data_IF_434536262113
#
_entry.id   IF_434536262113
#
_cell.length_a   1.000
_cell.length_b   1.000
_cell.length_c   1.000
_cell.angle_alpha   90.00
_cell.angle_beta   90.00
_cell.angle_gamma   90.00
#
_symmetry.space_group_name_H-M   'P 1'
#
loop_
_entity.id
_entity.type
_entity.pdbx_description
1 polymer ?
#
# COMPACT_ATOMS: atom_id res chain seq x y z
N UNK A 1 27.64 -28.15 5.76
CA UNK A 1 28.18 -27.93 7.29
C UNK A 1 26.67 -27.71 8.31
N UNK A 2 25.77 -26.91 7.61
CA UNK A 2 24.30 -26.66 8.52
C UNK A 2 23.90 -27.99 8.98
N UNK A 3 23.60 -29.06 8.01
CA UNK A 3 22.77 -29.99 8.29
C UNK A 3 23.35 -31.34 9.41
N UNK A 4 24.99 -31.34 9.44
CA UNK A 4 25.49 -32.17 10.03
C UNK A 4 25.51 -31.34 11.72
N UNK A 5 25.39 -30.21 11.69
CA UNK A 5 24.86 -29.93 12.98
C UNK A 5 23.55 -30.31 13.46
N UNK A 6 22.76 -30.01 12.97
CA UNK A 6 21.14 -29.94 12.64
C UNK A 6 21.23 -31.87 13.34
N UNK A 7 21.26 -32.63 12.37
CA UNK A 7 21.39 -33.71 13.27
C UNK A 7 21.98 -34.26 14.34
N UNK A 8 23.14 -33.92 14.71
CA UNK A 8 23.99 -34.10 15.99
C UNK A 8 22.81 -33.49 17.12
N UNK A 9 22.27 -32.26 17.20
CA UNK A 9 21.20 -31.99 18.01
C UNK A 9 20.08 -32.13 18.12
N UNK A 10 19.23 -32.91 16.83
CA UNK A 10 18.27 -33.91 17.00
C UNK A 10 18.27 -35.38 17.62
N UNK A 11 20.09 -35.30 17.69
CA UNK A 11 20.71 -36.98 18.17
C UNK A 11 20.73 -36.59 19.52
N UNK A 12 21.21 -35.46 19.94
CA UNK A 12 21.06 -35.22 21.71
C UNK A 12 19.42 -34.97 22.46
N UNK A 13 18.96 -34.34 21.14
CA UNK A 13 17.63 -34.05 21.74
C UNK A 13 17.03 -35.72 21.83
N UNK A 14 16.77 -36.36 21.35
CA UNK A 14 16.75 -37.82 21.58
C UNK A 14 17.37 -38.33 23.07
N UNK A 15 18.48 -38.47 23.02
CA UNK A 15 19.11 -38.68 24.11
C UNK A 15 18.37 -37.97 25.73
N UNK A 16 18.37 -36.91 25.53
CA UNK A 16 17.31 -36.21 26.58
C UNK A 16 15.76 -36.93 26.68
N UNK A 17 15.28 -37.23 25.60
CA UNK A 17 14.22 -37.96 25.85
C UNK A 17 14.09 -39.06 26.40
N UNK A 18 14.71 -40.01 25.82
CA UNK A 18 15.35 -41.84 26.36
C UNK A 18 15.52 -41.69 27.14
N UNK A 19 16.68 -40.99 27.59
CA UNK A 19 17.77 -41.03 29.03
C UNK A 19 17.41 -40.14 30.52
N UNK A 20 16.54 -39.31 30.33
CA UNK A 20 16.23 -38.26 31.19
C UNK A 20 14.77 -38.37 31.42
N UNK A 21 13.94 -37.95 30.26
CA UNK A 21 13.00 -37.25 30.41
C UNK A 21 11.86 -38.41 30.80
N UNK A 22 12.01 -39.59 29.97
CA UNK A 22 11.09 -40.90 30.51
C UNK A 22 11.95 -42.11 30.37
N UNK A 23 12.76 -41.94 31.44
CA UNK A 23 13.77 -42.84 32.14
C UNK A 23 13.56 -42.83 33.43
N UNK A 24 13.10 -43.77 34.26
CA UNK A 24 12.32 -44.43 35.67
C UNK A 24 13.63 -44.32 36.95
N UNK A 25 14.91 -44.57 35.87
CA UNK A 25 16.02 -44.08 37.31
C UNK A 25 17.25 -43.35 35.82
N UNK A 26 17.23 -42.01 36.11
CA UNK A 26 18.16 -41.07 35.36
C UNK A 26 19.55 -40.98 36.23
N UNK A 27 20.27 -40.92 35.40
CA UNK A 27 21.89 -40.63 36.31
C UNK A 27 22.24 -39.23 35.99
N UNK A 28 22.67 -38.39 37.08
CA UNK A 28 22.91 -37.10 37.14
C UNK A 28 24.02 -36.57 36.21
N UNK A 29 24.92 -37.70 35.90
CA UNK A 29 26.13 -37.55 35.53
C UNK A 29 26.11 -37.33 34.11
N UNK A 30 25.74 -38.64 34.08
CA UNK A 30 24.84 -39.10 32.15
C UNK A 30 23.91 -37.77 31.54
N UNK A 31 23.28 -37.03 32.59
CA UNK A 31 22.46 -36.00 31.97
C UNK A 31 22.87 -34.77 32.35
N UNK A 32 24.07 -34.58 32.91
CA UNK A 32 25.39 -33.34 32.64
C UNK A 32 25.44 -33.28 31.45
N UNK A 33 26.38 -34.48 31.10
CA UNK A 33 27.50 -34.56 29.77
C UNK A 33 26.37 -34.83 28.33
N UNK A 34 25.15 -35.32 28.24
CA UNK A 34 24.29 -34.90 27.32
C UNK A 34 23.86 -33.45 27.49
N UNK A 35 23.89 -32.63 28.33
CA UNK A 35 23.67 -31.22 28.21
C UNK A 35 24.76 -30.48 27.93
N UNK A 36 26.18 -31.03 28.68
CA UNK A 36 27.10 -30.52 28.25
C UNK A 36 27.53 -30.71 26.45
N UNK A 37 27.12 -31.74 26.39
CA UNK A 37 27.48 -32.10 24.58
C UNK A 37 26.79 -30.99 23.97
N UNK A 38 25.21 -30.82 24.42
CA UNK A 38 24.38 -30.11 23.63
C UNK A 38 25.01 -28.34 23.59
N UNK A 39 25.32 -28.11 24.67
CA UNK A 39 26.12 -26.50 25.51
C UNK A 39 27.27 -26.82 24.31
N UNK A 40 28.09 -27.29 24.03
CA UNK A 40 29.33 -28.04 23.02
C UNK A 40 29.11 -27.24 21.67
N UNK A 41 27.96 -27.93 21.22
CA UNK A 41 27.67 -27.85 19.84
C UNK A 41 27.07 -26.75 19.44
N UNK A 42 26.41 -26.39 20.62
CA UNK A 42 25.63 -24.70 20.13
C UNK A 42 26.40 -23.30 20.44
N UNK A 43 27.77 -23.53 20.59
CA UNK A 43 28.31 -22.76 21.40
C UNK A 43 29.33 -22.63 20.20
N UNK A 44 29.10 -21.38 19.31
CA UNK A 44 30.71 -20.88 18.54
C UNK A 44 31.59 -20.15 19.13
N UNK A 45 32.93 -20.78 18.82
CA UNK A 45 34.08 -20.32 18.91
C UNK A 45 34.54 -18.67 18.00
N UNK A 46 33.95 -17.81 18.13
CA UNK A 46 34.56 -16.39 17.68
C UNK A 46 35.93 -16.41 17.60
N UNK A 47 36.42 -15.83 16.14
CA UNK A 47 37.98 -15.68 16.38
C UNK A 47 38.36 -13.77 16.82
N UNK A 48 37.47 -13.42 16.50
CA UNK A 48 37.30 -12.41 17.34
C UNK A 48 36.99 -12.00 18.84
N UNK A 49 37.53 -11.22 19.41
CA UNK A 49 37.30 -10.90 21.12
C UNK A 49 36.42 -11.86 22.47
N UNK A 50 36.74 -12.79 22.26
CA UNK A 50 36.48 -14.00 22.89
C UNK A 50 35.11 -14.22 23.83
N UNK A 51 33.84 -13.38 23.40
CA UNK A 51 32.53 -13.45 23.16
C UNK A 51 32.27 -15.28 23.18
N UNK A 52 31.72 -15.92 23.99
CA UNK A 52 31.10 -17.18 23.57
C UNK A 52 29.78 -16.50 22.66
N UNK A 53 29.56 -17.30 21.73
CA UNK A 53 28.05 -16.31 20.84
C UNK A 53 27.31 -18.01 20.72
N UNK A 54 25.91 -17.73 21.18
CA UNK A 54 25.33 -18.95 20.85
C UNK A 54 24.57 -19.02 19.81
N UNK A 55 24.43 -20.12 18.83
CA UNK A 55 24.60 -20.55 17.41
C UNK A 55 23.36 -20.96 17.16
N UNK A 56 22.44 -20.87 17.96
CA UNK A 56 21.19 -21.31 17.94
C UNK A 56 20.35 -20.73 17.14
N UNK A 57 19.59 -21.36 16.11
CA UNK A 57 18.77 -20.67 14.81
C UNK A 57 17.22 -21.03 15.37
N UNK A 58 16.05 -19.98 15.15
CA UNK A 58 14.89 -20.79 15.07
C UNK A 58 14.54 -21.86 14.55
N UNK A 59 15.26 -22.09 13.05
CA UNK A 59 15.18 -22.92 12.70
C UNK A 59 15.40 -24.37 13.03
N UNK A 60 17.00 -24.52 13.63
CA UNK A 60 16.77 -25.38 14.60
C UNK A 60 16.41 -26.14 15.64
N UNK A 61 15.66 -25.00 16.41
CA UNK A 61 14.62 -24.85 17.68
C UNK A 61 13.17 -25.10 17.00
N UNK A 62 12.99 -25.19 16.13
CA UNK A 62 12.05 -25.43 15.29
C UNK A 62 11.93 -27.52 14.79
N UNK A 63 12.72 -27.52 13.84
CA UNK A 63 12.70 -28.86 13.25
C UNK A 63 13.55 -30.07 14.61
N UNK A 64 14.33 -29.64 15.82
CA UNK A 64 14.62 -30.73 16.50
C UNK A 64 13.62 -30.07 17.44
N UNK A 65 12.98 -29.46 18.12
CA UNK A 65 12.50 -29.02 19.28
C UNK A 65 13.05 -28.89 20.48
N UNK A 66 14.68 -28.91 20.92
CA UNK A 66 15.38 -28.98 21.38
C UNK A 66 14.58 -28.37 22.81
N UNK A 67 14.24 -26.84 22.63
CA UNK A 67 13.77 -25.85 23.35
C UNK A 67 12.92 -26.41 24.78
N UNK A 68 12.29 -26.99 24.10
CA UNK A 68 10.69 -27.58 24.43
C UNK A 68 11.20 -28.96 25.28
N UNK A 69 12.18 -29.73 24.95
CA UNK A 69 12.81 -30.66 25.76
C UNK A 69 13.52 -30.16 26.62
N UNK A 70 14.30 -29.50 26.31
CA UNK A 70 14.97 -28.84 27.85
C UNK A 70 14.70 -28.17 28.88
N UNK A 71 13.10 -27.91 28.81
CA UNK A 71 11.97 -27.23 29.26
C UNK A 71 11.46 -28.75 30.37
N UNK A 72 11.57 -29.59 29.55
CA UNK A 72 11.27 -30.75 30.36
C UNK A 72 12.57 -30.97 30.48
N UNK A 73 13.16 -31.64 30.23
CA UNK A 73 14.75 -31.83 31.04
C UNK A 73 14.97 -31.36 32.25
N UNK A 74 14.59 -30.14 33.05
CA UNK A 74 14.83 -29.13 33.78
C UNK A 74 13.49 -30.02 34.79
N UNK A 75 12.37 -29.96 34.29
CA UNK A 75 11.52 -30.77 35.37
C UNK A 75 11.76 -31.96 35.79
N UNK A 76 12.54 -33.34 34.81
CA UNK A 76 12.92 -34.12 35.01
C UNK A 76 13.82 -34.76 36.05
N UNK A 77 15.23 -33.24 35.58
CA UNK A 77 16.07 -33.41 36.98
C UNK A 77 15.35 -33.05 38.08
N UNK A 78 14.46 -32.25 38.15
CA UNK A 78 13.87 -31.78 39.61
C UNK A 78 13.23 -32.68 39.88
N UNK A 79 12.56 -33.83 39.44
CA UNK A 79 11.97 -35.23 40.14
C UNK A 79 13.04 -36.04 40.64
N UNK A 80 14.42 -36.31 39.77
CA UNK A 80 14.91 -37.28 40.11
C UNK A 80 15.61 -36.68 41.56
N UNK A 81 16.13 -35.31 41.37
CA UNK A 81 16.64 -34.68 42.57
C UNK A 81 15.70 -35.19 43.78
N UNK A 82 14.62 -34.76 43.87
CA UNK A 82 13.90 -35.14 45.09
C UNK A 82 14.10 -36.78 45.84
N UNK A 83 14.45 -37.59 44.91
CA UNK A 83 14.58 -39.23 45.24
C UNK A 83 16.14 -39.25 45.35
N UNK A 84 16.74 -38.52 45.01
CA UNK A 84 18.34 -38.56 45.04
C UNK A 84 18.53 -39.22 46.53
N UNK A 85 19.26 -39.97 46.74
CA UNK A 85 19.55 -40.91 48.23
C UNK A 85 20.80 -40.00 48.68
N UNK A 86 21.78 -39.43 47.91
CA UNK A 86 22.67 -38.66 49.04
C UNK A 86 23.04 -37.34 48.54
N UNK A 87 23.67 -36.76 49.11
CA UNK A 87 24.16 -35.12 49.34
C UNK A 87 24.81 -34.68 48.02
N UNK A 88 25.39 -35.58 48.03
CA UNK A 88 26.19 -35.61 45.97
C UNK A 88 25.37 -35.62 45.22
N UNK A 89 24.67 -37.02 45.34
CA UNK A 89 24.15 -36.50 43.68
C UNK A 89 22.73 -35.60 43.66
N UNK A 90 22.55 -34.96 44.69
CA UNK A 90 21.87 -33.87 44.32
C UNK A 90 22.54 -32.43 44.00
N UNK A 91 23.73 -32.55 44.44
CA UNK A 91 24.46 -31.54 44.04
C UNK A 91 24.50 -31.45 42.52
N UNK A 92 24.74 -33.17 42.12
CA UNK A 92 24.96 -33.10 40.37
C UNK A 92 23.89 -32.86 39.65
N UNK A 93 22.50 -33.24 40.33
CA UNK A 93 21.40 -33.16 39.95
C UNK A 93 21.15 -31.43 39.64
N UNK A 94 21.30 -30.20 40.74
CA UNK A 94 21.61 -28.90 40.72
C UNK A 94 22.42 -28.44 39.66
N UNK A 95 23.82 -29.07 38.91
CA UNK A 95 24.19 -28.93 37.97
C UNK A 95 23.71 -29.09 36.72
N UNK A 96 22.80 -29.43 36.47
CA UNK A 96 22.01 -30.33 35.31
C UNK A 96 21.21 -29.46 35.38
N UNK A 97 20.63 -28.93 36.29
CA UNK A 97 18.87 -28.24 36.37
C UNK A 97 19.97 -26.52 35.83
N UNK A 98 20.87 -26.18 36.68
CA UNK A 98 21.60 -25.05 35.90
C UNK A 98 21.79 -24.84 34.71
N UNK A 99 22.54 -25.42 34.02
CA UNK A 99 23.19 -25.77 33.12
C UNK A 99 21.81 -25.88 32.35
N UNK A 100 20.81 -27.00 32.22
CA UNK A 100 19.22 -26.69 31.68
C UNK A 100 18.54 -25.35 31.55
N UNK A 101 18.40 -24.45 32.04
CA UNK A 101 17.93 -23.36 32.47
C UNK A 101 18.30 -22.31 31.99
N UNK A 102 19.99 -21.98 32.01
CA UNK A 102 21.16 -21.23 31.24
C UNK A 102 20.88 -21.44 29.76
N UNK A 103 20.97 -22.86 29.24
CA UNK A 103 20.82 -22.92 27.96
C UNK A 103 19.23 -22.40 27.27
N UNK A 104 18.58 -22.60 28.40
CA UNK A 104 17.39 -22.22 27.74
C UNK A 104 17.38 -21.05 27.75
N UNK A 105 17.54 -19.98 28.45
CA UNK A 105 17.35 -18.71 28.76
C UNK A 105 18.65 -17.86 27.39
N UNK A 106 19.55 -18.81 27.34
CA UNK A 106 20.29 -18.51 25.81
C UNK A 106 19.79 -18.30 24.32
N UNK A 107 19.02 -19.94 24.16
CA UNK A 107 18.52 -20.27 23.39
C UNK A 107 17.22 -18.68 23.06
N UNK A 108 16.62 -18.54 23.68
CA UNK A 108 15.66 -17.53 23.92
C UNK A 108 15.83 -16.30 23.33
N UNK A 109 17.45 -15.61 24.10
CA UNK A 109 18.30 -14.93 23.58
C UNK A 109 18.30 -14.63 21.80
N UNK A 110 18.78 -16.07 21.85
CA UNK A 110 19.53 -15.73 20.17
C UNK A 110 18.15 -15.68 19.22
N UNK A 111 17.11 -16.60 19.42
CA UNK A 111 16.08 -16.60 18.47
C UNK A 111 14.75 -15.26 18.74
N UNK A 112 15.24 -14.09 19.98
CA UNK A 112 14.78 -12.75 19.99
C UNK A 112 15.85 -12.27 18.86
N UNK A 113 16.91 -12.38 19.10
CA UNK A 113 17.66 -11.72 18.69
C UNK A 113 17.59 -11.89 16.73
N UNK A 114 17.52 -13.01 16.24
CA UNK A 114 17.31 -13.56 14.96
C UNK A 114 16.18 -13.23 14.56
N UNK A 115 14.67 -12.66 15.52
CA UNK A 115 13.44 -12.13 15.02
C UNK A 115 14.12 -10.61 14.79
N UNK A 116 14.10 -9.80 15.69
CA UNK A 116 14.93 -8.60 15.30
C UNK A 116 15.82 -8.06 14.36
N UNK A 117 16.83 -9.12 14.23
CA UNK A 117 17.83 -9.19 12.88
C UNK A 117 16.56 -9.59 11.60
N UNK A 118 15.94 -9.91 11.88
CA UNK A 118 15.14 -10.57 10.62
C UNK A 118 14.09 -9.33 10.42
N UNK A 119 13.51 -9.19 11.37
CA UNK A 119 12.74 -7.34 11.20
C UNK A 119 13.58 -6.14 10.83
N UNK A 120 14.55 -6.28 10.95
CA UNK A 120 15.86 -5.14 10.72
C UNK A 120 15.97 -5.05 9.19
N UNK A 121 16.33 -6.76 8.64
CA UNK A 121 16.36 -6.53 7.29
C UNK A 121 15.50 -6.30 6.63
N UNK A 122 14.26 -7.20 6.87
CA UNK A 122 12.96 -6.50 5.79
C UNK A 122 12.78 -5.15 5.74
N UNK A 123 13.06 -4.35 6.68
CA UNK A 123 12.46 -3.10 7.17
C UNK A 123 14.00 -2.46 5.78
N UNK A 124 15.06 -2.59 5.87
CA UNK A 124 16.01 -2.22 5.16
C UNK A 124 15.64 -2.77 3.75
N UNK A 125 15.05 -3.74 3.12
CA UNK A 125 14.75 -4.03 2.40
C UNK A 125 13.67 -3.31 1.38
N UNK A 126 12.73 -3.46 2.48
CA UNK A 126 11.23 -2.57 2.39
C UNK A 126 11.63 -0.80 1.85
N UNK A 127 13.04 -0.69 2.72
CA UNK A 127 13.35 0.89 2.27
C UNK A 127 14.38 0.88 0.56
N UNK A 128 14.92 0.06 0.88
CA UNK A 128 15.64 -0.36 -0.69
C UNK A 128 14.12 -0.49 -1.95
N UNK A 129 13.73 -1.00 -1.75
CA UNK A 129 12.65 -1.38 -2.68
C UNK A 129 11.48 -0.02 -3.23
N UNK A 130 11.26 0.78 -1.62
CA UNK A 130 10.97 2.08 -1.80
C UNK A 130 11.14 3.11 -2.49
N UNK A 131 12.72 3.00 -2.89
CA UNK A 131 13.45 3.62 -3.58
C UNK A 131 13.94 3.22 -5.11
N UNK A 132 13.49 2.73 -5.52
CA UNK A 132 13.27 2.06 -7.00
C UNK A 132 11.80 2.76 -7.60
N UNK A 133 11.99 3.16 -8.80
CA UNK A 133 11.27 3.38 -9.92
C UNK A 133 10.30 2.31 -9.88
N UNK A 134 8.81 2.38 -10.30
CA UNK A 134 7.93 1.64 -10.67
C UNK A 134 7.04 1.30 -9.78
N UNK A 135 6.01 0.96 -10.37
CA UNK A 135 4.98 0.41 -8.95
C UNK A 135 5.33 -0.43 -7.70
N UNK A 136 4.49 -0.06 -6.38
CA UNK A 136 4.99 -0.56 -5.16
C UNK A 136 4.55 -2.06 -5.42
N UNK A 137 5.55 -2.97 -5.03
CA UNK A 137 4.88 -4.09 -4.61
C UNK A 137 4.57 -4.45 -3.55
N UNK A 138 4.53 -3.74 -2.66
CA UNK A 138 4.15 -4.63 -0.93
C UNK A 138 3.36 -3.17 -0.71
N UNK A 139 2.30 -3.31 0.18
CA UNK A 139 1.38 -2.14 1.33
C UNK A 139 2.80 -1.32 2.01
N UNK A 140 3.72 -1.95 2.34
CA UNK A 140 4.54 -1.69 3.62
C UNK A 140 5.80 -0.52 3.05
N UNK A 141 6.20 -1.57 1.44
CA UNK A 141 7.00 -0.14 0.69
C UNK A 141 6.29 0.97 0.12
N UNK A 142 4.48 0.81 -0.03
CA UNK A 142 3.78 1.72 -0.59
C UNK A 142 3.65 3.03 0.39
N UNK A 143 3.72 2.24 1.95
CA UNK A 143 3.37 3.27 3.14
C UNK A 143 4.49 3.68 3.11
N UNK A 144 6.16 2.87 3.12
CA UNK A 144 7.14 3.58 3.05
C UNK A 144 7.62 4.91 2.01
N UNK A 145 7.19 4.75 1.31
CA UNK A 145 7.31 5.67 0.04
C UNK A 145 6.31 7.13 0.14
N UNK A 146 4.82 6.57 0.58
CA UNK A 146 4.41 7.99 0.91
C UNK A 146 4.48 8.73 2.55
N UNK A 147 5.24 8.58 3.27
CA UNK A 147 5.57 9.02 4.28
C UNK A 147 7.19 9.49 4.20
N UNK A 148 8.05 9.13 3.04
CA UNK A 148 9.36 9.56 2.97
C UNK A 148 8.71 10.84 2.08
N UNK A 149 7.84 10.89 1.64
CA UNK A 149 7.66 12.10 0.38
C UNK A 149 6.80 13.36 1.08
N UNK A 150 6.29 12.76 2.18
CA UNK A 150 5.78 13.48 2.85
C UNK A 150 4.41 13.99 2.71
N UNK A 151 3.26 12.63 2.12
CA UNK A 151 2.38 12.54 1.25
C UNK A 151 1.11 12.41 2.60
N UNK A 152 0.08 12.90 2.50
CA UNK A 152 -1.01 12.42 3.52
C UNK A 152 -1.54 10.97 3.22
N UNK A 153 -1.10 10.42 4.09
CA UNK A 153 -2.21 9.03 4.42
C UNK A 153 -3.84 9.18 5.19
N UNK A 154 -4.80 9.15 4.01
CA UNK A 154 -6.37 9.24 4.08
C UNK A 154 -6.43 7.62 4.52
N UNK A 155 -6.10 6.73 4.33
CA UNK A 155 -6.07 5.57 4.92
C UNK A 155 -4.97 5.27 5.98
N UNK A 156 -5.31 4.28 6.65
CA UNK A 156 -3.44 3.23 7.51
C UNK A 156 -3.99 1.91 7.35
N UNK A 157 -3.97 0.62 6.99
CA UNK A 157 -2.59 0.93 5.46
C UNK A 157 -3.30 1.79 4.46
N UNK A 158 -2.52 1.89 3.33
CA UNK A 158 -3.05 2.50 2.05
C UNK A 158 -3.53 1.35 1.35
N UNK A 159 -4.16 1.60 0.43
CA UNK A 159 -4.60 0.77 -0.55
C UNK A 159 -3.56 0.95 -1.70
N UNK A 160 -2.88 0.03 -2.07
CA UNK A 160 -2.33 0.10 -3.54
C UNK A 160 -2.78 0.24 -4.60
N UNK A 161 -2.05 1.25 -5.51
CA UNK A 161 -2.31 1.67 -7.17
C UNK A 161 -3.06 0.64 -7.73
N UNK A 162 -3.53 0.87 -8.15
CA UNK A 162 -3.88 -0.24 -9.58
C UNK A 162 -2.62 -1.14 -10.15
N UNK A 163 -2.72 -2.03 -10.18
CA UNK A 163 -1.41 -2.74 -11.59
C UNK A 163 -1.52 -2.14 -12.93
N UNK A 164 -0.20 -2.34 -13.31
CA UNK A 164 0.24 -1.63 -14.60
C UNK A 164 -0.86 -1.52 -15.87
N UNK A 165 -1.12 -0.30 -16.17
CA UNK A 165 -1.99 0.05 -16.75
C UNK A 165 -1.51 -0.23 -18.07
N UNK A 166 -1.59 -1.18 -19.31
CA UNK A 166 -2.31 -1.36 -20.73
C UNK A 166 -2.66 -0.26 -21.52
N UNK A 167 -1.73 0.54 -22.42
CA UNK A 167 -2.80 1.41 -23.47
C UNK A 167 -3.01 0.79 -24.85
N UNK A 168 -4.14 0.69 -25.58
CA UNK A 168 -4.11 0.36 -26.63
C UNK A 168 -3.65 1.09 -27.87
N UNK A 169 -2.44 0.63 -28.70
CA UNK A 169 -1.82 0.97 -29.79
C UNK A 169 -2.90 1.87 -30.70
N UNK A 170 -4.61 1.01 -31.03
CA UNK A 170 -4.98 2.04 -31.72
C UNK A 170 -6.20 3.20 -31.13
N UNK A 171 -6.00 4.43 -31.93
CA UNK A 171 -6.93 5.54 -30.80
C UNK A 171 -8.54 5.76 -31.92
N UNK A 172 -8.94 6.23 -30.93
CA UNK A 172 -10.37 5.83 -31.81
C UNK A 172 -10.82 7.51 -31.69
N UNK A 173 -11.92 7.50 -33.00
CA UNK A 173 -12.18 9.20 -33.14
C UNK A 173 -12.27 10.08 -31.94
N UNK A 174 -12.39 11.02 -32.49
CA UNK A 174 -12.70 12.21 -30.91
C UNK A 174 -14.27 11.86 -31.03
N UNK A 175 -14.59 12.15 -29.37
CA UNK A 175 -16.05 11.98 -29.25
C UNK A 175 -17.22 12.91 -29.83
N UNK A 176 -18.33 11.90 -29.70
CA UNK A 176 -19.61 12.83 -30.51
C UNK A 176 -19.79 14.04 -29.10
N UNK A 177 -20.63 15.10 -30.45
CA UNK A 177 -21.14 16.59 -28.92
C UNK A 177 -22.75 16.60 -29.28
N UNK A 178 -23.28 16.02 -28.28
CA UNK A 178 -24.69 16.79 -28.08
C UNK A 178 -24.83 18.32 -28.28
N UNK A 179 -25.23 19.19 -29.43
CA UNK A 179 -25.27 20.05 -29.79
C UNK A 179 -26.75 21.08 -28.78
N UNK A 180 -27.44 20.64 -28.08
CA UNK A 180 -28.54 20.77 -27.03
C UNK A 180 -28.42 20.61 -26.30
N UNK A 181 -27.87 19.36 -25.31
CA UNK A 181 -27.25 19.08 -24.00
C UNK A 181 -26.06 19.44 -23.93
N UNK A 182 -24.97 19.33 -24.56
CA UNK A 182 -23.42 19.74 -25.02
C UNK A 182 -23.03 18.28 -24.07
N UNK A 183 -23.88 17.51 -24.03
CA UNK A 183 -23.37 16.01 -23.53
C UNK A 183 -22.44 15.19 -24.86
N UNK A 184 -20.97 14.34 -24.27
CA UNK A 184 -20.37 13.73 -25.14
C UNK A 184 -20.64 12.28 -24.95
N UNK A 185 -20.55 12.06 -25.91
CA UNK A 185 -20.32 9.98 -26.59
C UNK A 185 -18.83 9.61 -26.77
N UNK A 186 -18.62 8.34 -26.35
CA UNK A 186 -17.26 8.19 -26.50
C UNK A 186 -17.60 7.03 -27.33
N UNK A 187 -16.42 6.61 -28.08
CA UNK A 187 -16.40 5.31 -28.76
C UNK A 187 -15.58 4.27 -27.82
N UNK A 188 -16.18 2.45 -27.60
CA UNK A 188 -15.24 1.77 -26.99
C UNK A 188 -13.96 1.76 -28.35
N UNK A 189 -12.73 1.67 -27.63
CA UNK A 189 -11.30 0.76 -28.52
C UNK A 189 -11.39 -0.82 -28.60
N UNK A 190 -10.76 -1.31 -28.90
CA UNK A 190 -10.02 -2.65 -29.21
C UNK A 190 -11.04 -3.79 -27.96
N UNK A 191 -10.93 -2.91 -26.50
CA UNK A 191 -11.16 -3.50 -25.54
C UNK A 191 -13.34 -3.16 -25.31
N UNK A 192 -13.65 -3.72 -25.45
CA UNK A 192 -15.11 -3.73 -25.94
C UNK A 192 -16.20 -4.23 -24.30
N UNK A 193 -15.28 -4.13 -23.38
CA UNK A 193 -15.71 -4.44 -21.70
C UNK A 193 -16.54 -3.27 -21.56
N UNK A 194 -16.35 -2.29 -21.74
CA UNK A 194 -16.46 -0.64 -21.72
C UNK A 194 -17.76 -0.22 -22.39
N UNK A 195 -18.52 -0.65 -23.39
CA UNK A 195 -19.42 -0.47 -24.10
C UNK A 195 -20.88 -0.22 -23.62
N UNK A 196 -20.77 -1.20 -22.55
CA UNK A 196 -22.26 -0.84 -21.95
C UNK A 196 -21.76 0.32 -20.47
N UNK A 197 -20.69 0.74 -19.97
CA UNK A 197 -20.37 1.72 -19.19
C UNK A 197 -20.32 3.02 -20.15
N UNK A 198 -19.94 2.86 -21.42
CA UNK A 198 -20.35 4.37 -22.35
C UNK A 198 -21.74 4.95 -22.50
N UNK A 199 -22.48 4.09 -22.97
CA UNK A 199 -23.96 4.04 -22.93
C UNK A 199 -24.46 5.41 -21.26
N UNK A 200 -23.98 4.97 -20.31
CA UNK A 200 -24.02 5.69 -19.38
C UNK A 200 -23.13 6.65 -18.44
N UNK A 201 -21.95 6.96 -19.59
CA UNK A 201 -20.86 8.04 -19.36
C UNK A 201 -20.47 8.98 -20.20
N UNK A 202 -21.37 10.40 -20.20
CA UNK A 202 -22.07 11.56 -20.37
C UNK A 202 -21.20 12.74 -19.84
N UNK A 203 -19.92 13.00 -20.14
CA UNK A 203 -19.77 14.03 -18.96
C UNK A 203 -19.99 15.90 -20.37
N UNK A 204 -20.49 16.54 -19.72
CA UNK A 204 -21.29 17.59 -20.59
C UNK A 204 -20.12 18.93 -20.77
N UNK A 205 -18.50 18.64 -19.96
CA UNK A 205 -17.56 19.32 -20.60
C UNK A 205 -16.47 19.05 -21.27
N UNK A 206 -15.79 19.50 -22.10
CA UNK A 206 -14.70 18.94 -22.76
C UNK A 206 -13.29 19.48 -21.87
N UNK A 207 -11.93 18.73 -21.97
CA UNK A 207 -11.05 19.06 -21.05
C UNK A 207 -10.85 20.33 -21.33
N UNK A 208 -10.79 21.12 -22.30
CA UNK A 208 -10.61 22.40 -22.82
C UNK A 208 -11.37 23.48 -21.99
N UNK A 209 -13.06 23.08 -22.04
CA UNK A 209 -13.67 23.77 -21.01
C UNK A 209 -13.47 23.72 -19.78
N UNK A 210 -13.04 22.21 -19.10
CA UNK A 210 -12.46 22.61 -17.80
C UNK A 210 -11.60 23.32 -17.62
N UNK A 211 -10.43 22.92 -18.15
CA UNK A 211 -9.18 23.73 -17.87
C UNK A 211 -9.58 25.34 -17.78
N UNK A 212 -10.19 26.02 -18.96
CA UNK A 212 -10.09 27.30 -19.23
C UNK A 212 -11.48 27.38 -18.09
N UNK A 213 -11.98 27.06 -17.74
CA UNK A 213 -13.01 27.56 -16.22
C UNK A 213 -12.31 27.84 -14.83
N UNK A 214 -11.10 26.93 -15.02
CA UNK A 214 -10.22 27.06 -13.91
C UNK A 214 -11.15 26.59 -12.76
N UNK A 215 -10.64 25.08 -13.19
CA UNK A 215 -11.25 23.90 -12.14
C UNK A 215 -10.32 23.62 -10.83
N UNK A 216 -9.15 23.52 -11.14
CA UNK A 216 -7.78 22.86 -9.70
C UNK A 216 -7.14 24.15 -9.52
N UNK A 217 -7.57 25.55 -9.22
CA UNK A 217 -7.40 26.36 -8.09
C UNK A 217 -5.27 26.55 -8.72
N UNK A 218 -4.97 26.34 -10.01
CA UNK A 218 -4.21 26.46 -10.28
C UNK A 218 -3.07 25.72 -10.76
N UNK A 219 -3.26 24.15 -9.92
CA UNK A 219 -2.28 23.37 -9.51
C UNK A 219 -2.29 22.16 -10.30
N UNK A 220 -3.25 22.16 -11.20
CA UNK A 220 -3.64 20.07 -11.18
C UNK A 220 -2.10 19.53 -12.05
N UNK A 221 -1.68 20.36 -13.37
CA UNK A 221 -0.34 20.30 -13.87
C UNK A 221 1.04 21.08 -13.31
N UNK A 222 1.19 21.09 -11.90
CA UNK A 222 2.36 21.39 -11.13
C UNK A 222 3.43 20.10 -11.25
N UNK A 223 4.35 20.75 -10.89
CA UNK A 223 5.48 19.66 -10.81
C UNK A 223 5.29 19.05 -9.36
N UNK A 224 5.22 17.45 -9.74
CA UNK A 224 4.99 16.43 -8.89
C UNK A 224 5.89 15.40 -8.83
N UNK A 225 6.27 14.81 -7.46
CA UNK A 225 7.08 13.46 -6.91
C UNK A 225 5.93 12.46 -7.05
N UNK A 226 5.46 11.41 -7.45
CA UNK A 226 4.06 10.14 -7.57
C UNK A 226 5.03 9.59 -6.78
N UNK A 227 4.32 8.82 -5.63
CA UNK A 227 4.67 7.85 -4.51
C UNK A 227 4.32 6.94 -5.20
N UNK A 228 3.12 6.61 -6.21
CA UNK A 228 2.96 4.97 -7.20
C UNK A 228 4.44 4.55 -8.22
N UNK A 229 4.62 5.83 -8.42
CA UNK A 229 5.79 5.93 -9.84
C UNK A 229 7.18 5.81 -9.04
N UNK A 230 6.88 6.45 -8.57
CA UNK A 230 8.54 6.92 -7.77
C UNK A 230 9.41 8.28 -8.30
N UNK A 231 8.81 8.61 -8.82
CA UNK A 231 9.59 9.14 -10.15
C UNK A 231 8.81 11.00 -10.07
N UNK A 232 10.10 11.84 -10.35
CA UNK A 232 9.49 13.30 -10.57
C UNK A 232 8.98 13.59 -11.68
N UNK A 233 7.90 14.31 -12.32
CA UNK A 233 7.07 15.15 -13.07
C UNK A 233 7.05 16.41 -12.89
N UNK A 234 7.90 17.11 -14.42
CA UNK A 234 7.45 18.48 -14.59
C UNK A 234 6.41 18.51 -15.32
N UNK A 235 6.07 19.90 -15.14
CA UNK A 235 5.09 20.48 -15.63
C UNK A 235 4.94 20.71 -17.35
N UNK A 236 6.18 20.56 -18.07
CA UNK A 236 5.74 21.03 -19.45
C UNK A 236 6.13 19.86 -20.48
N UNK A 237 6.78 18.84 -19.87
CA UNK A 237 6.58 17.38 -20.35
C UNK A 237 5.14 16.78 -20.15
N UNK A 238 4.67 17.12 -19.05
CA UNK A 238 2.88 16.53 -19.07
C UNK A 238 2.21 17.11 -20.01
N UNK A 239 2.32 18.55 -19.88
CA UNK A 239 1.52 19.42 -20.68
C UNK A 239 1.58 19.05 -21.99
N UNK A 240 3.20 18.48 -22.50
CA UNK A 240 3.07 18.38 -23.66
C UNK A 240 2.19 17.00 -24.43
N UNK A 241 2.05 16.46 -23.08
CA UNK A 241 1.94 14.57 -23.74
C UNK A 241 0.23 14.61 -23.61
N UNK A 242 -0.04 15.62 -22.62
CA UNK A 242 -1.63 15.32 -21.66
C UNK A 242 -2.67 16.35 -22.61
N UNK A 243 -2.28 17.15 -22.36
CA UNK A 243 -2.85 18.41 -23.15
C UNK A 243 -2.82 18.79 -24.70
N UNK A 244 -3.63 18.85 -25.70
CA UNK A 244 -3.15 19.72 -26.65
C UNK A 244 -3.45 20.99 -26.37
N UNK A 245 -2.43 21.80 -27.55
CA UNK A 245 -1.54 23.06 -27.73
C UNK A 245 -2.54 23.74 -27.53
N UNK A 246 -3.89 23.74 -28.59
CA UNK A 246 -5.13 24.58 -28.86
C UNK A 246 -5.87 24.62 -27.61
N UNK A 247 -6.44 23.88 -26.32
CA UNK A 247 -6.76 24.11 -25.27
C UNK A 247 -6.32 24.66 -24.64
N UNK A 248 -5.01 25.09 -24.53
CA UNK A 248 -4.01 26.31 -23.80
C UNK A 248 -3.74 27.35 -24.35
N UNK A 249 -4.40 27.72 -25.56
CA UNK A 249 -3.96 28.51 -26.59
C UNK A 249 -4.62 30.24 -25.87
N UNK A 250 -3.38 31.05 -25.41
CA UNK A 250 -3.64 32.59 -24.67
C UNK A 250 -4.27 32.08 -23.15
N UNK A 251 -3.68 30.77 -22.58
CA UNK A 251 -3.97 30.89 -21.51
C UNK A 251 -2.45 31.03 -20.62
N UNK A 252 -2.51 31.84 -19.27
CA UNK A 252 -1.63 31.84 -18.76
C UNK A 252 -1.45 30.30 -17.97
N UNK A 253 -0.18 29.98 -18.11
CA UNK A 253 -0.23 28.23 -17.78
C UNK A 253 0.10 28.41 -16.51
N UNK A 254 1.22 29.60 -15.49
CA UNK A 254 1.63 29.86 -14.50
C UNK A 254 0.56 29.61 -13.98
N UNK A 255 -0.08 30.48 -13.89
CA UNK A 255 -1.20 30.80 -12.81
C UNK A 255 -2.46 29.79 -12.85
N UNK A 256 -2.72 29.52 -14.30
CA UNK A 256 -3.99 28.38 -14.18
C UNK A 256 -4.15 27.41 -14.43
N UNK A 257 -2.37 26.72 -14.36
CA UNK A 257 -2.18 24.91 -14.53
C UNK A 257 -1.43 24.52 -14.33
N UNK A 258 -0.22 25.46 -13.66
CA UNK A 258 1.20 24.64 -13.15
C UNK A 258 1.59 25.53 -11.38
N UNK A 259 0.91 26.29 -11.28
CA UNK A 259 1.21 26.89 -10.23
C UNK A 259 1.22 25.67 -9.13
N UNK A 260 2.62 25.99 -7.88
CA UNK A 260 2.61 25.04 -6.56
C UNK A 260 1.61 25.19 -5.80
N UNK A 261 0.80 26.74 -5.77
CA UNK A 261 0.08 26.87 -4.69
C UNK A 261 -0.91 27.16 -5.31
N UNK A 262 -2.12 26.63 -4.62
CA UNK A 262 -3.56 26.39 -4.76
C UNK A 262 -4.40 27.69 -4.57
N UNK A 263 -5.16 28.62 -5.32
CA UNK A 263 -5.83 29.98 -5.59
C UNK A 263 -7.12 29.29 -5.85
N UNK A 264 -7.94 29.41 -4.70
CA UNK A 264 -9.36 29.83 -4.95
C UNK A 264 -9.91 30.61 -5.38
N UNK A 265 -9.48 32.10 -6.14
CA UNK A 265 -10.21 32.42 -6.50
C UNK A 265 -9.55 32.19 -8.35
N UNK A 266 -9.12 31.30 -8.41
CA UNK A 266 -8.63 31.01 -10.06
C UNK A 266 -9.93 30.06 -10.04
N UNK A 267 -10.82 29.42 -9.19
CA UNK A 267 -11.68 28.46 -9.45
C UNK A 267 -13.08 29.43 -10.16
N UNK A 268 -13.73 28.55 -11.12
CA UNK A 268 -15.12 28.83 -11.71
C UNK A 268 -16.10 29.28 -9.97
N UNK A 269 -16.01 28.37 -9.20
CA UNK A 269 -17.12 29.18 -8.09
C UNK A 269 -16.36 29.44 -7.22
N UNK A 270 -15.07 30.05 -7.39
CA UNK A 270 -13.77 30.74 -6.23
C UNK A 270 -14.01 29.90 -4.73
N UNK A 271 -14.64 28.69 -4.78
CA UNK A 271 -13.86 27.68 -3.57
C UNK A 271 -12.84 27.04 -3.62
N UNK A 272 -12.49 26.07 -2.64
CA UNK A 272 -11.29 25.27 -2.36
C UNK A 272 -11.99 24.06 -2.30
N UNK A 273 -11.73 22.57 -3.49
CA UNK A 273 -12.41 21.63 -3.74
C UNK A 273 -11.35 20.63 -3.84
N UNK A 274 -11.52 19.42 -3.70
CA UNK A 274 -10.22 18.40 -3.90
C UNK A 274 -9.59 17.96 -2.78
N UNK A 275 -9.15 16.87 -2.78
CA UNK A 275 -8.28 16.25 -2.54
C UNK A 275 -7.17 16.37 -2.45
N UNK A 276 -5.71 16.21 -1.23
CA UNK A 276 -4.26 16.27 -1.62
C UNK A 276 -3.78 15.25 -2.73
N UNK A 277 -2.95 15.26 -3.67
CA UNK A 277 -2.27 14.37 -4.10
C UNK A 277 -2.04 13.51 -3.05
N UNK A 278 -1.16 13.56 -2.21
CA UNK A 278 -0.94 12.26 -1.08
C UNK A 278 -2.58 11.08 -1.17
N UNK A 279 -3.72 12.28 -0.41
CA UNK A 279 -4.63 11.28 -0.19
C UNK A 279 -5.58 10.70 -1.65
N UNK A 280 -4.86 10.76 -2.96
CA UNK A 280 -5.56 10.48 -4.04
C UNK A 280 -4.33 8.88 -4.33
N UNK A 281 -3.28 9.53 -4.34
CA UNK A 281 -2.45 8.44 -3.96
C UNK A 281 -2.64 6.90 -3.37
N UNK A 282 -2.67 7.08 -1.58
CA UNK A 282 -3.33 6.18 -0.88
C UNK A 282 -4.39 5.76 -0.86
N UNK A 283 -5.36 6.31 -1.15
CA UNK A 283 -6.54 5.86 -1.84
C UNK A 283 -6.52 4.81 -3.07
N UNK A 284 -5.44 4.62 -3.76
CA UNK A 284 -5.76 3.42 -4.60
C UNK A 284 -6.19 4.12 -5.66
N UNK A 285 -6.60 5.53 -5.96
CA UNK A 285 -6.90 6.09 -7.23
C UNK A 285 -6.30 6.36 -8.28
N UNK A 286 -4.88 6.86 -8.23
CA UNK A 286 -3.36 7.17 -9.22
C UNK A 286 -3.38 5.63 -9.54
N UNK A 287 -3.47 5.01 -11.04
CA UNK A 287 -2.32 5.12 -11.66
C UNK A 287 -0.83 5.29 -12.01
N UNK A 288 -0.06 4.47 -12.68
CA UNK A 288 1.19 4.60 -13.30
C UNK A 288 1.05 5.22 -14.44
N UNK A 289 0.10 4.99 -15.45
CA UNK A 289 -0.21 5.48 -16.48
C UNK A 289 -0.72 7.01 -16.54
N UNK A 290 -1.07 7.40 -15.48
CA UNK A 290 -1.50 8.52 -15.32
C UNK A 290 -1.08 9.04 -13.70
N UNK A 291 -0.30 9.66 -13.48
CA UNK A 291 -0.11 10.22 -12.15
C UNK A 291 -0.39 11.16 -11.28
N UNK A 292 -1.20 11.92 -12.47
CA UNK A 292 -2.20 12.86 -12.24
C UNK A 292 -3.48 12.98 -11.66
N UNK A 293 -3.92 12.08 -11.87
CA UNK A 293 -5.02 10.97 -11.45
C UNK A 293 -6.37 10.83 -12.63
N UNK A 294 -7.40 11.18 -12.22
CA UNK A 294 -8.75 11.40 -12.75
C UNK A 294 -9.03 12.52 -14.34
N UNK A 295 -8.28 13.20 -14.32
CA UNK A 295 -8.22 14.39 -15.32
C UNK A 295 -7.34 14.51 -16.32
N UNK A 296 -6.10 14.19 -16.23
CA UNK A 296 -5.63 13.45 -16.67
C UNK A 296 -5.56 12.11 -17.80
N UNK A 297 -5.96 11.82 -16.91
CA UNK A 297 -7.11 10.53 -17.60
C UNK A 297 -8.07 11.23 -18.37
N UNK A 298 -8.89 11.59 -18.25
CA UNK A 298 -9.74 11.71 -19.24
C UNK A 298 -9.25 13.00 -20.52
N UNK A 299 -8.35 13.58 -19.83
CA UNK A 299 -7.68 14.48 -21.15
C UNK A 299 -6.92 13.74 -22.50
N UNK A 300 -6.51 12.24 -22.42
CA UNK A 300 -6.02 11.19 -22.78
C UNK A 300 -7.07 10.37 -23.33
N UNK A 301 -7.87 10.50 -22.63
CA UNK A 301 -9.39 9.42 -23.36
C UNK A 301 -10.12 9.97 -24.00
N UNK A 302 -10.12 11.41 -24.10
CA UNK A 302 -11.21 12.53 -25.00
C UNK A 302 -10.43 12.63 -25.92
N UNK A 303 -8.89 12.57 -25.77
CA UNK A 303 -8.47 12.63 -27.49
C UNK A 303 -8.30 11.02 -27.98
N UNK A 304 -8.96 10.37 -27.97
CA UNK A 304 -8.96 9.10 -28.35
C UNK A 304 -8.28 7.87 -28.01
N UNK A 305 -6.85 7.97 -26.61
CA UNK A 305 -6.71 6.78 -25.79
C UNK A 305 -7.56 5.64 -25.38
N UNK A 306 -7.38 4.66 -24.94
CA UNK A 306 -8.32 3.53 -24.77
C UNK A 306 -6.93 2.83 -23.77
N UNK A 307 -7.72 2.27 -22.67
CA UNK A 307 -6.76 1.86 -21.78
C UNK A 307 -6.95 0.25 -20.88
N UNK A 308 -6.94 0.06 -20.07
CA UNK A 308 -7.30 -1.63 -19.41
C UNK A 308 -7.41 -0.70 -18.28
N UNK A 309 -7.43 0.52 -17.71
CA UNK A 309 -8.27 1.28 -16.68
C UNK A 309 -9.39 2.22 -17.20
N UNK A 310 -10.18 1.82 -18.33
CA UNK A 310 -11.40 3.10 -18.61
C UNK A 310 -12.49 2.67 -17.89
N UNK A 311 -12.79 1.55 -17.75
CA UNK A 311 -14.18 0.99 -17.17
C UNK A 311 -13.87 1.26 -15.52
N UNK A 312 -12.46 0.92 -14.73
CA UNK A 312 -12.54 1.83 -12.91
C UNK A 312 -12.43 3.19 -13.32
N UNK A 313 -12.61 4.10 -13.90
CA UNK A 313 -12.22 5.55 -14.34
C UNK A 313 -13.38 5.78 -14.55
N UNK A 314 -14.52 5.01 -15.39
CA UNK A 314 -15.79 5.38 -15.97
C UNK A 314 -16.74 5.15 -14.17
N UNK A 315 -16.72 4.02 -14.09
CA UNK A 315 -17.16 3.82 -12.97
C UNK A 315 -17.15 4.57 -11.85
N UNK A 316 -15.82 5.10 -11.63
CA UNK A 316 -15.74 5.91 -10.81
C UNK A 316 -16.55 7.56 -11.06
N UNK A 317 -16.56 7.95 -11.88
CA UNK A 317 -17.45 8.94 -12.94
C UNK A 317 -18.33 8.75 -12.52
N UNK A 318 -19.09 7.83 -12.91
CA UNK A 318 -20.36 6.75 -12.47
C UNK A 318 -21.10 7.49 -11.29
N UNK A 319 -20.47 6.78 -9.89
CA UNK A 319 -20.69 6.62 -8.46
C UNK A 319 -20.61 8.24 -8.32
N UNK A 320 -19.64 9.37 -8.95
CA UNK A 320 -19.34 10.78 -8.02
C UNK A 320 -20.69 11.64 -8.90
N UNK A 321 -20.72 11.53 -10.33
CA UNK A 321 -20.90 12.91 -11.40
C UNK A 321 -22.19 12.19 -12.33
N UNK A 322 -22.30 10.56 -12.63
CA UNK A 322 -23.30 10.55 -13.20
C UNK A 322 -25.13 10.39 -12.69
N UNK A 323 -26.04 10.03 -13.78
CA UNK A 323 -26.74 10.24 -13.22
C UNK A 323 -27.47 9.82 -11.94
N UNK A 324 -27.06 8.71 -11.52
CA UNK A 324 -27.40 8.57 -9.98
C UNK A 324 -26.12 9.09 -8.91
N UNK A 325 -24.95 9.06 -9.43
CA UNK A 325 -23.69 9.36 -8.33
C UNK A 325 -24.03 10.73 -7.71
N UNK A 326 -23.75 10.61 -6.64
CA UNK A 326 -23.54 11.21 -5.36
C UNK A 326 -23.40 12.53 -5.64
N UNK A 327 -22.46 13.03 -5.75
CA UNK A 327 -22.34 14.55 -6.15
C UNK A 327 -23.32 15.24 -6.65
N UNK A 328 -23.67 14.70 -8.40
CA UNK A 328 -24.83 15.17 -8.90
C UNK A 328 -26.30 14.91 -8.44
N UNK A 329 -26.42 14.18 -8.01
CA UNK A 329 -27.85 14.10 -6.57
C UNK A 329 -27.87 15.01 -5.34
N UNK A 330 -26.86 14.85 -4.97
CA UNK A 330 -26.85 16.31 -3.68
C UNK A 330 -26.83 17.56 -4.43
N UNK A 331 -25.85 17.93 -5.48
CA UNK A 331 -26.63 19.39 -5.96
C UNK A 331 -27.85 19.52 -6.80
N UNK A 332 -28.42 18.71 -7.37
CA UNK A 332 -30.00 18.53 -7.65
C UNK A 332 -30.94 19.26 -7.01
N UNK A 333 -30.90 18.09 -5.65
CA UNK A 333 -32.04 17.72 -4.62
C UNK A 333 -31.93 19.49 -3.85
N UNK A 334 -30.37 19.88 -4.15
CA UNK A 334 -30.42 21.49 -2.97
C UNK A 334 -31.26 22.44 -4.17
N UNK A 335 -30.75 22.27 -5.47
CA UNK A 335 -31.32 23.54 -6.50
C UNK A 335 -33.07 23.12 -6.70
N UNK A 336 -33.54 22.39 -6.31
CA UNK A 336 -34.76 21.74 -6.73
C UNK A 336 -35.61 22.24 -5.31
N UNK A 337 -34.60 21.94 -4.06
CA UNK A 337 -35.25 22.20 -2.97
C UNK A 337 -35.28 23.93 -2.20
N UNK A 338 -34.61 24.57 -3.04
CA UNK A 338 -33.98 26.32 -3.35
C UNK A 338 -34.97 27.12 -4.18
N UNK A 339 -35.81 26.39 -5.32
CA UNK A 339 -36.79 26.59 -5.96
C UNK A 339 -36.04 27.38 -6.83
N UNK A 340 -34.70 27.01 -7.52
CA UNK A 340 -33.55 28.11 -8.42
C UNK A 340 -33.70 27.38 -9.55
N UNK A 341 -33.38 27.91 -10.60
CA UNK A 341 -32.57 27.26 -11.84
C UNK A 341 -31.18 26.97 -11.80
N UNK A 342 -30.94 25.44 -12.90
CA UNK A 342 -29.36 25.68 -12.47
C UNK A 342 -28.40 26.13 -12.89
N UNK A 343 -28.49 27.32 -13.43
CA UNK A 343 -27.84 28.34 -13.30
C UNK A 343 -27.18 29.07 -11.86
N UNK A 344 -28.29 29.06 -10.78
CA UNK A 344 -27.50 29.97 -10.41
C UNK A 344 -26.18 29.61 -8.75
N UNK A 345 -25.55 29.68 -9.24
CA UNK A 345 -24.04 29.04 -8.98
C UNK A 345 -23.65 29.74 -7.36
N UNK A 346 -24.60 30.08 -6.86
CA UNK A 346 -24.91 30.12 -5.05
C UNK A 346 -25.28 29.00 -4.54
N UNK A 347 -25.73 28.16 -4.70
CA UNK A 347 -26.36 26.60 -4.19
C UNK A 347 -24.85 25.85 -4.44
N UNK A 348 -24.32 25.80 -3.44
CA UNK A 348 -23.31 24.66 -3.14
C UNK A 348 -22.38 24.30 -3.84
N UNK A 349 -21.58 25.56 -4.49
CA UNK A 349 -20.50 25.87 -4.97
C UNK A 349 -19.21 25.32 -5.17
N UNK A 350 -19.13 24.41 -3.63
CA UNK A 350 -18.05 23.59 -3.75
C UNK A 350 -18.22 22.15 -4.63
N UNK A 351 -19.98 21.54 -4.28
CA UNK A 351 -20.40 20.60 -5.07
C UNK A 351 -20.22 20.76 -6.68
N UNK A 352 -20.65 21.95 -6.95
CA UNK A 352 -20.49 22.59 -8.59
C UNK A 352 -18.88 22.64 -8.57
N UNK A 353 -18.20 23.12 -8.12
CA UNK A 353 -16.64 22.98 -8.49
C UNK A 353 -15.95 21.45 -8.69
N UNK A 354 -16.80 20.73 -7.61
CA UNK A 354 -16.33 19.04 -7.81
C UNK A 354 -16.82 18.22 -8.72
N UNK A 355 -18.03 18.98 -9.11
CA UNK A 355 -18.46 18.53 -10.48
C UNK A 355 -18.00 18.67 -12.14
N UNK A 356 -17.33 19.81 -11.79
CA UNK A 356 -16.39 20.30 -12.85
C UNK A 356 -15.10 19.64 -13.01
N UNK A 357 -14.49 19.20 -11.69
CA UNK A 357 -13.31 18.65 -11.89
C UNK A 357 -13.46 17.27 -12.15
N UNK A 358 -14.93 16.47 -12.33
CA UNK A 358 -15.26 15.17 -13.56
C UNK A 358 -15.68 15.54 -14.58
N UNK A 359 -15.58 16.81 -14.95
CA UNK A 359 -16.39 17.30 -16.85
C UNK A 359 -17.61 17.38 -16.82
N UNK A 360 -18.24 17.63 -15.48
CA UNK A 360 -19.72 17.86 -15.43
C UNK A 360 -20.37 19.43 -14.64
N UNK A 361 -20.51 20.05 -15.74
CA UNK A 361 -21.78 20.86 -14.99
C UNK A 361 -23.26 20.97 -14.85
N UNK A 362 -24.11 21.21 -14.12
CA UNK A 362 -25.42 20.97 -13.97
C UNK A 362 -25.83 21.81 -14.86
N UNK A 363 -26.59 21.79 -15.66
CA UNK A 363 -27.52 22.46 -16.64
C UNK A 363 -29.33 22.65 -16.59
N UNK A 364 -30.16 22.96 -17.08
CA UNK A 364 -31.51 22.67 -17.11
C UNK A 364 -31.72 20.90 -17.44
N UNK A 365 -31.07 20.99 -18.33
CA UNK A 365 -31.41 19.27 -19.08
C UNK A 365 -30.92 18.12 -17.83
N UNK A 366 -29.58 18.60 -17.32
CA UNK A 366 -29.35 17.74 -15.90
C UNK A 366 -30.15 17.91 -15.18
N UNK A 367 -30.96 19.00 -14.57
CA UNK A 367 -32.03 18.82 -13.48
C UNK A 367 -33.26 18.20 -14.27
N UNK A 368 -34.09 18.64 -15.24
CA UNK A 368 -34.43 17.56 -15.64
C UNK A 368 -34.23 16.01 -15.62
N UNK A 369 -33.47 15.97 -15.77
CA UNK A 369 -33.41 14.19 -16.07
C UNK A 369 -33.09 13.78 -14.62
N UNK A 370 -32.90 14.54 -13.91
CA UNK A 370 -32.93 14.64 -12.41
C UNK A 370 -34.34 14.22 -11.79
N UNK A 371 -35.33 15.01 -11.87
CA UNK A 371 -36.71 14.75 -11.88
C UNK A 371 -37.58 14.31 -12.49
N UNK A 372 -37.20 13.82 -13.35
CA UNK A 372 -37.54 12.21 -14.63
C UNK A 372 -37.36 11.10 -13.58
N UNK A 373 -36.14 10.85 -13.03
CA UNK A 373 -35.97 9.70 -12.02
C UNK A 373 -36.72 9.48 -10.84
#
# INVERSE_FOLDING_TARGET
>A
MPAIREETIASVAKSLTDEVIDATEASAERTFDILTTLQNETTATSKSNGMKSCNMTIAILESTKIGKLLTKTAKACKRHKRTSPSEDDTSKWNDAISLSEELLMKYKEAADEEAKQAAATKSKEAKAIAKQPGLPTSVTAYKQRLVSQSKELYKDPPALPPQHITIEERWVPLPKRNKTTGELTFEAGNDTSISNLLKVFHPNRTPEEVLRAGSFGGTYFRPITSAVTNISYNSSSVLKDTVESSWITNLDKHTMLTSTTYKPSINKFKVKCGGSLGMWESSGWISDSDPYGWFQWYCRFYRGRRSSDDARQISRWCKSAGVRGRFRSQICNKIVSAGVGAGDGSVSPVIRQTLLHWGLEVTEDVLMQHKKR
#
